data_IF_881146889696
#
_entry.id   IF_881146889696
#
_cell.length_a   1.000
_cell.length_b   1.000
_cell.length_c   1.000
_cell.angle_alpha   90.00
_cell.angle_beta   90.00
_cell.angle_gamma   90.00
#
_symmetry.space_group_name_H-M   'P 1'
#
loop_
_entity.id
_entity.type
_entity.pdbx_description
1 polymer ?
#
# COMPACT_ATOMS: atom_id res chain seq x y z
N UNK A 1 11.79 12.39 -8.09
CA UNK A 1 11.30 10.98 -7.71
C UNK A 1 12.30 9.51 -7.63
N UNK A 2 12.52 8.56 -7.03
CA UNK A 2 13.40 7.70 -6.78
C UNK A 2 12.81 6.70 -7.97
N UNK A 3 13.59 6.09 -8.15
CA UNK A 3 13.03 4.86 -9.35
C UNK A 3 12.20 3.88 -8.40
N UNK A 4 12.69 3.27 -7.23
CA UNK A 4 11.84 3.02 -6.21
C UNK A 4 10.16 3.07 -6.01
N UNK A 5 10.63 4.82 -5.56
CA UNK A 5 8.99 5.21 -5.35
C UNK A 5 8.58 5.11 -6.73
N UNK A 6 8.98 5.01 -8.07
CA UNK A 6 7.82 4.70 -10.02
C UNK A 6 7.84 3.31 -9.48
N UNK A 7 8.59 2.25 -9.21
CA UNK A 7 8.50 1.14 -8.98
C UNK A 7 7.19 0.36 -8.05
N UNK A 8 6.85 1.11 -7.41
CA UNK A 8 6.34 0.94 -5.80
C UNK A 8 4.73 1.62 -6.29
N UNK A 9 4.72 2.72 -7.21
CA UNK A 9 3.42 2.89 -7.65
C UNK A 9 3.18 2.45 -8.67
N UNK A 10 3.77 1.75 -9.78
CA UNK A 10 3.60 1.06 -10.69
C UNK A 10 2.34 -0.11 -9.98
N UNK A 11 3.28 -0.72 -9.38
CA UNK A 11 2.74 -1.86 -8.54
C UNK A 11 0.84 -1.50 -7.67
N UNK A 12 0.92 -0.28 -7.58
CA UNK A 12 0.02 0.47 -6.52
C UNK A 12 -1.01 0.66 -7.65
N UNK A 13 -1.30 0.92 -8.70
CA UNK A 13 -2.28 1.43 -9.43
C UNK A 13 -1.93 0.48 -10.63
N UNK A 14 -1.34 -1.11 -10.99
CA UNK A 14 -1.75 -1.82 -11.17
C UNK A 14 -3.04 -2.73 -11.12
N UNK A 15 -3.74 -2.75 -11.82
CA UNK A 15 -5.10 -3.78 -12.47
C UNK A 15 -4.73 -5.37 -12.92
N UNK A 16 -3.95 -5.24 -13.50
CA UNK A 16 -2.94 -6.78 -14.03
C UNK A 16 -2.41 -8.09 -12.89
N UNK A 17 -1.64 -7.27 -11.90
CA UNK A 17 -0.91 -7.81 -11.35
C UNK A 17 -1.67 -7.88 -9.87
N UNK A 18 -2.01 -9.54 -9.18
CA UNK A 18 -2.75 -10.25 -8.76
C UNK A 18 -2.59 -9.47 -7.33
N UNK A 19 -1.61 -9.06 -7.13
CA UNK A 19 -0.74 -8.56 -5.37
C UNK A 19 -0.76 -7.20 -5.79
N UNK A 20 -1.02 -6.46 -7.13
CA UNK A 20 -1.63 -4.69 -6.69
C UNK A 20 -2.23 -4.23 -5.67
N UNK A 21 -2.49 -3.44 -5.46
CA UNK A 21 -3.28 -2.13 -4.31
C UNK A 21 -4.35 -2.16 -4.61
N UNK A 22 -4.70 -1.96 -6.02
CA UNK A 22 -6.03 -2.14 -6.19
C UNK A 22 -6.80 -3.10 -6.25
N UNK A 23 -6.35 -3.87 -6.57
CA UNK A 23 -6.41 -5.42 -7.02
C UNK A 23 -7.01 -6.23 -5.56
N UNK A 24 -5.92 -5.96 -4.58
CA UNK A 24 -6.13 -6.55 -3.26
C UNK A 24 -7.35 -6.13 -2.83
N UNK A 25 -7.09 -4.50 -3.13
CA UNK A 25 -8.60 -3.96 -1.89
C UNK A 25 -10.07 -4.32 -2.43
N UNK A 26 -9.83 -4.60 -4.33
CA UNK A 26 -11.37 -5.18 -4.44
C UNK A 26 -11.40 -5.97 -4.69
N UNK A 27 -10.75 -7.15 -4.44
CA UNK A 27 -10.65 -8.75 -4.32
C UNK A 27 -10.72 -9.62 -2.43
N UNK A 28 -9.86 -8.74 -1.59
CA UNK A 28 -9.64 -9.25 -0.63
C UNK A 28 -10.36 -8.45 0.86
N UNK A 29 -11.53 -7.42 0.40
CA UNK A 29 -11.99 -6.73 1.82
C UNK A 29 -12.50 -5.36 1.02
N UNK A 30 -14.01 -5.64 0.89
CA UNK A 30 -14.89 -4.39 0.60
C UNK A 30 -15.68 -4.63 2.33
N UNK A 31 -14.74 -5.58 3.19
CA UNK A 31 -15.37 -5.87 4.60
C UNK A 31 -15.18 -5.37 5.83
N UNK A 32 -15.29 -3.63 5.52
CA UNK A 32 -15.57 -3.00 6.91
C UNK A 32 -14.54 -2.78 8.24
N UNK A 33 -13.25 -3.22 8.34
CA UNK A 33 -12.99 -3.57 9.45
C UNK A 33 -11.64 -2.57 9.91
N UNK A 34 -12.06 -1.49 9.44
CA UNK A 34 -10.81 -0.12 9.43
C UNK A 34 -12.10 1.17 9.87
N UNK A 35 -13.15 0.21 9.68
CA UNK A 35 -13.89 1.97 10.27
C UNK A 35 -14.61 2.53 9.04
N UNK A 36 -15.05 3.98 9.19
CA UNK A 36 -14.96 5.30 8.00
C UNK A 36 -13.86 6.31 8.67
N UNK A 37 -13.95 6.81 7.68
CA UNK A 37 -13.05 8.27 7.44
C UNK A 37 -14.06 9.16 6.41
N UNK A 38 -14.32 10.25 7.29
CA UNK A 38 -15.35 11.13 6.07
C UNK A 38 -16.51 10.41 5.63
N UNK A 39 -17.04 9.60 5.93
CA UNK A 39 -18.42 8.56 5.66
C UNK A 39 -17.77 7.79 4.20
N UNK A 40 -16.22 7.56 3.98
CA UNK A 40 -16.22 6.65 3.23
C UNK A 40 -15.50 5.44 3.65
N UNK A 41 -15.74 3.86 3.49
CA UNK A 41 -15.42 3.02 3.98
C UNK A 41 -13.82 2.87 3.97
N UNK A 42 -13.56 2.29 5.11
CA UNK A 42 -12.04 1.92 5.07
C UNK A 42 -11.84 0.73 5.52
N UNK A 43 -10.93 0.19 4.62
CA UNK A 43 -9.89 -1.11 4.49
C UNK A 43 -8.64 -1.31 5.17
N UNK A 44 -8.28 -2.15 5.70
CA UNK A 44 -6.60 -2.25 5.82
C UNK A 44 -6.40 -3.28 4.66
N UNK A 45 -4.76 -2.72 3.99
CA UNK A 45 -4.50 -3.89 3.59
C UNK A 45 -2.69 -3.92 4.05
N UNK A 46 -2.17 -5.31 3.93
CA UNK A 46 -0.89 -5.64 4.14
C UNK A 46 -0.46 -5.43 3.06
N UNK A 47 1.00 -5.28 3.13
CA UNK A 47 2.02 -5.31 2.20
C UNK A 47 3.16 -5.89 2.72
N UNK A 48 4.00 -6.07 1.91
CA UNK A 48 5.45 -6.92 1.67
C UNK A 48 6.57 -6.19 1.11
N UNK A 49 7.74 -5.65 1.56
CA UNK A 49 8.61 -4.98 1.25
C UNK A 49 9.52 -5.06 1.51
N UNK A 50 11.05 -5.09 1.45
CA UNK A 50 12.06 -5.12 1.13
C UNK A 50 12.47 -3.91 2.33
N UNK A 51 13.23 -4.47 3.30
CA UNK A 51 13.48 -3.60 4.54
C UNK A 51 14.87 -2.71 4.08
N UNK A 52 15.79 -3.15 3.08
CA UNK A 52 16.58 -2.10 2.99
C UNK A 52 16.32 -0.86 2.28
N UNK A 53 15.69 -0.79 1.44
CA UNK A 53 15.81 0.07 0.41
C UNK A 53 13.93 0.15 0.34
N UNK A 54 12.85 -0.36 0.54
CA UNK A 54 11.54 0.48 0.89
C UNK A 54 11.26 -0.22 -0.45
N UNK A 55 11.52 -1.01 -1.29
CA UNK A 55 10.42 -1.53 -2.41
C UNK A 55 9.67 -2.32 -1.83
N UNK A 56 8.23 -2.02 -2.34
CA UNK A 56 7.28 -3.10 -2.43
C UNK A 56 7.45 -4.22 -2.96
N UNK A 57 7.19 -5.32 -2.47
CA UNK A 57 7.35 -6.82 -3.64
C UNK A 57 5.77 -6.88 -3.75
N UNK A 58 4.75 -6.93 -2.56
CA UNK A 58 3.50 -7.43 -3.36
C UNK A 58 2.36 -6.58 -2.09
N UNK A 59 1.05 -6.73 -2.38
CA UNK A 59 0.25 -6.35 -1.32
C UNK A 59 -0.98 -7.80 -1.11
N UNK A 60 -1.05 -7.93 0.44
CA UNK A 60 -2.11 -9.11 0.37
C UNK A 60 -1.25 -9.90 1.38
N UNK A 61 -2.15 -11.19 1.51
CA UNK A 61 -1.44 -12.30 2.74
C UNK A 61 -0.81 -13.02 2.04
N UNK A 62 -0.46 -13.56 1.03
CA UNK A 62 0.23 -14.89 0.25
C UNK A 62 1.56 -15.67 0.97
N UNK A 63 0.88 -16.47 1.04
CA UNK A 63 1.89 -17.90 1.73
C UNK A 63 3.64 -17.70 1.83
N UNK A 64 3.95 -18.23 3.11
CA UNK A 64 5.21 -18.53 3.46
C UNK A 64 6.74 -18.24 2.59
N UNK A 65 6.22 -18.61 1.18
CA UNK A 65 7.52 -18.46 0.29
C UNK A 65 7.39 -17.64 -0.60
N UNK A 66 6.84 -16.70 -0.36
CA UNK A 66 7.65 -15.37 -1.10
C UNK A 66 8.10 -14.05 0.27
N UNK A 67 7.81 -15.11 1.19
CA UNK A 67 8.69 -14.32 2.64
C UNK A 67 9.72 -13.46 2.70
N UNK A 68 10.71 -14.59 2.02
CA UNK A 68 12.10 -14.56 2.89
C UNK A 68 12.57 -13.14 2.47
N UNK A 69 13.13 -12.48 3.58
CA UNK A 69 14.09 -11.55 3.34
C UNK A 69 13.10 -10.05 3.39
N UNK A 70 12.06 -10.22 3.63
CA UNK A 70 10.96 -8.84 3.31
C UNK A 70 10.00 -9.27 4.63
N UNK A 71 9.76 -7.17 5.24
CA UNK A 71 9.63 -7.14 6.08
C UNK A 71 7.91 -7.08 6.02
N UNK A 72 6.63 -7.46 6.57
CA UNK A 72 5.49 -6.82 6.48
C UNK A 72 4.56 -5.88 7.35
N UNK A 73 3.90 -5.08 6.59
CA UNK A 73 3.28 -3.96 7.59
C UNK A 73 1.76 -3.57 6.45
N UNK A 74 1.24 -2.64 7.15
CA UNK A 74 -0.42 -2.60 6.29
C UNK A 74 -0.49 -0.51 6.50
N UNK A 75 -1.60 -0.67 5.61
CA UNK A 75 -2.35 0.60 5.39
C UNK A 75 -3.37 0.64 5.61
N UNK A 76 -3.87 1.81 5.83
CA UNK A 76 -5.35 2.17 6.38
C UNK A 76 -5.60 2.75 5.05
N UNK A 77 -7.10 2.21 4.31
CA UNK A 77 -7.01 2.99 3.17
C UNK A 77 -8.30 3.58 3.60
N UNK A 78 -8.59 4.89 3.03
CA UNK A 78 -10.46 5.24 2.32
C UNK A 78 -10.89 5.05 1.02
N UNK A 79 -12.25 4.09 1.06
CA UNK A 79 -12.39 3.78 -0.56
C UNK A 79 -13.51 4.94 -0.74
N UNK A 80 -13.13 5.86 -2.35
CA UNK A 80 -14.24 6.30 -2.84
C UNK A 80 -14.80 5.42 -3.87
N UNK A 81 -15.91 4.13 -3.27
CA UNK A 81 -17.12 3.79 -4.54
C UNK A 81 -17.20 4.48 -5.45
N UNK A 82 -17.65 5.66 -5.17
CA UNK A 82 -18.24 6.77 -6.38
C UNK A 82 -17.55 6.91 -7.56
N UNK A 83 -16.05 7.14 -7.38
CA UNK A 83 -14.67 7.40 -8.41
C UNK A 83 -14.00 6.20 -8.42
N UNK A 84 -13.77 5.09 -7.81
CA UNK A 84 -12.92 4.07 -8.28
C UNK A 84 -11.75 4.46 -7.20
N UNK A 85 -11.39 5.50 -6.21
CA UNK A 85 -10.74 5.92 -5.62
C UNK A 85 -10.13 5.35 -4.52
N UNK A 86 -8.67 5.46 -4.06
CA UNK A 86 -7.84 4.97 -2.73
C UNK A 86 -7.58 6.28 -2.33
N UNK A 87 -7.53 6.58 -1.00
CA UNK A 87 -6.83 7.38 -0.33
C UNK A 87 -6.22 6.63 0.74
N UNK A 88 -4.63 6.56 1.00
CA UNK A 88 -4.03 5.85 2.29
C UNK A 88 -4.00 6.79 3.16
N UNK A 89 -4.46 6.76 4.17
CA UNK A 89 -4.93 7.12 5.48
C UNK A 89 -3.85 7.28 6.69
N UNK A 90 -3.70 6.10 7.36
CA UNK A 90 -2.10 6.21 8.32
C UNK A 90 -1.45 4.69 7.80
N UNK A 91 -0.09 5.43 7.85
CA UNK A 91 1.09 4.81 7.50
C UNK A 91 2.12 5.26 8.61
N UNK A 92 2.76 4.37 8.97
CA UNK A 92 4.21 5.09 10.06
C UNK A 92 5.40 3.56 9.70
N UNK A 93 6.09 3.79 8.82
CA UNK A 93 7.33 3.24 8.54
C UNK A 93 7.83 2.72 10.15
N UNK A 94 8.41 1.63 9.69
CA UNK A 94 9.09 1.03 11.03
C UNK A 94 10.34 1.76 11.46
N UNK A 95 10.49 2.21 12.41
CA UNK A 95 11.89 2.98 12.81
C UNK A 95 13.56 2.07 12.65
N UNK A 96 13.30 0.78 12.45
CA UNK A 96 14.33 -0.18 12.67
C UNK A 96 15.01 -0.26 11.62
N UNK A 97 14.18 0.33 10.00
CA UNK A 97 14.90 0.31 8.86
C UNK A 97 15.56 1.36 8.33
N UNK A 98 16.28 1.48 7.89
CA UNK A 98 16.95 2.76 6.73
C UNK A 98 16.48 3.82 6.44
N UNK A 99 16.65 4.84 6.60
CA UNK A 99 16.47 5.91 6.47
C UNK A 99 15.89 6.35 5.13
N UNK A 100 16.80 5.36 4.10
CA UNK A 100 16.75 5.60 2.74
C UNK A 100 15.21 4.83 2.49
N UNK A 101 14.52 3.52 3.18
CA UNK A 101 13.95 2.87 2.86
C UNK A 101 12.23 3.76 3.87
N UNK A 102 12.74 4.20 4.70
CA UNK A 102 11.45 5.04 5.21
C UNK A 102 11.37 5.98 4.35
N UNK A 103 12.16 6.59 3.59
CA UNK A 103 12.18 7.70 2.58
C UNK A 103 11.16 7.50 1.42
N UNK A 104 11.37 6.16 0.89
CA UNK A 104 11.39 5.90 -0.64
C UNK A 104 9.13 5.34 0.41
N UNK A 105 9.84 4.48 1.48
CA UNK A 105 7.89 3.96 1.61
C UNK A 105 7.09 5.79 2.06
N UNK A 106 7.65 6.51 2.57
CA UNK A 106 6.58 7.66 2.64
C UNK A 106 6.35 8.36 1.22
N UNK A 107 7.47 8.83 0.31
CA UNK A 107 7.49 9.51 -0.95
C UNK A 107 6.69 8.61 -1.92
N UNK A 108 5.86 7.56 -1.31
CA UNK A 108 5.43 6.41 -2.42
C UNK A 108 3.77 7.03 -1.95
N UNK A 109 4.00 6.57 -0.54
CA UNK A 109 2.37 7.27 -0.16
C UNK A 109 1.88 8.72 -0.55
N UNK A 110 2.70 9.43 -0.24
CA UNK A 110 2.26 10.57 -0.35
C UNK A 110 2.38 11.19 -2.39
N UNK A 111 3.08 10.66 -2.51
CA UNK A 111 2.98 10.70 -4.41
C UNK A 111 1.39 10.03 -4.81
N UNK A 112 1.18 8.73 -4.21
CA UNK A 112 -0.18 8.02 -4.51
C UNK A 112 -1.24 8.67 -4.33
N UNK A 113 -1.43 8.99 -3.00
CA UNK A 113 -2.27 10.21 -2.42
C UNK A 113 -2.33 11.93 -3.39
N UNK A 114 -1.59 12.24 -3.87
CA UNK A 114 -1.20 13.04 -4.56
C UNK A 114 -1.62 13.12 -6.05
N UNK A 115 -1.43 12.20 -6.72
CA UNK A 115 -1.76 11.18 -8.00
C UNK A 115 -2.76 10.68 -8.38
N UNK A 116 -3.26 9.79 -7.86
CA UNK A 116 -4.26 8.79 -7.68
C UNK A 116 -4.93 8.69 -6.89
N UNK A 117 -4.90 9.67 -5.30
CA UNK A 117 -5.74 9.32 -4.30
C UNK A 117 -7.19 10.60 -4.21
N UNK A 118 -8.44 10.72 -3.84
CA UNK A 118 -9.00 11.29 -4.04
C UNK A 118 -8.93 11.86 -2.58
#
# INVERSE_FOLDING_TARGET
>A
MTNIVLENLELMISTEEEDGLHQVVLVESVGGNAGFWNNYPCAGVNFHYNPENGKIAFFGDYSLQKKQGLMEDSFRIAINLDEDKLRILDYKPPEEIPINARINLRMTVEQYNKNYGF
#
